data_IF_569822782499
#
_entry.id   IF_569822782499
#
_cell.length_a   1.000
_cell.length_b   1.000
_cell.length_c   1.000
_cell.angle_alpha   90.00
_cell.angle_beta   90.00
_cell.angle_gamma   90.00
#
_symmetry.space_group_name_H-M   'P 1'
#
loop_
_entity.id
_entity.type
_entity.pdbx_description
1 polymer ?
#
# COMPACT_ATOMS: atom_id res chain seq x y z
N UNK A 1 -5.22 -36.23 -40.01
CA UNK A 1 -5.28 -34.92 -39.77
C UNK A 1 -5.91 -35.11 -38.33
N UNK A 2 -5.05 -35.06 -37.38
CA UNK A 2 -5.77 -34.74 -36.07
C UNK A 2 -5.67 -33.14 -35.79
N UNK A 3 -7.11 -32.91 -35.78
CA UNK A 3 -7.25 -31.35 -35.13
C UNK A 3 -6.59 -30.44 -33.86
N UNK A 4 -6.58 -29.51 -34.21
CA UNK A 4 -5.82 -28.46 -33.00
C UNK A 4 -7.10 -27.76 -31.59
N UNK A 5 -6.80 -28.20 -30.58
CA UNK A 5 -7.87 -26.84 -29.85
C UNK A 5 -7.07 -25.69 -29.82
N UNK A 6 -7.46 -24.87 -30.52
CA UNK A 6 -7.23 -23.18 -30.27
C UNK A 6 -7.08 -23.27 -29.01
N UNK A 7 -5.71 -22.77 -28.73
CA UNK A 7 -5.61 -21.84 -27.12
C UNK A 7 -5.76 -20.84 -27.92
N UNK A 8 -7.26 -20.07 -27.42
CA UNK A 8 -7.71 -19.11 -26.66
C UNK A 8 -6.14 -17.89 -26.11
N UNK A 9 -5.95 -16.96 -26.81
CA UNK A 9 -4.78 -16.59 -26.38
C UNK A 9 -5.48 -14.92 -25.14
N UNK A 10 -5.56 -15.68 -23.92
CA UNK A 10 -5.72 -14.42 -22.96
C UNK A 10 -4.62 -13.40 -23.11
N UNK A 11 -4.09 -12.37 -23.63
CA UNK A 11 -3.45 -11.88 -24.16
C UNK A 11 -2.79 -11.20 -22.51
N UNK A 12 -1.27 -11.59 -22.56
CA UNK A 12 -0.73 -11.43 -21.52
C UNK A 12 -0.22 -10.01 -20.88
N UNK A 13 -0.18 -8.76 -22.00
CA UNK A 13 -0.53 -7.50 -21.48
C UNK A 13 -1.50 -6.90 -19.72
N UNK A 14 -2.42 -7.79 -20.25
CA UNK A 14 -3.23 -7.68 -19.00
C UNK A 14 -2.96 -7.66 -17.68
N UNK A 15 -2.08 -8.92 -17.39
CA UNK A 15 -1.25 -9.49 -16.09
C UNK A 15 -0.57 -8.66 -16.19
N UNK A 16 0.23 -8.31 -16.90
CA UNK A 16 1.62 -7.35 -16.76
C UNK A 16 1.16 -6.18 -15.87
N UNK A 17 -0.20 -5.45 -15.92
CA UNK A 17 -0.28 -4.08 -15.79
C UNK A 17 -0.93 -4.35 -14.30
N UNK A 18 -1.75 -5.50 -14.28
CA UNK A 18 -2.21 -5.68 -12.85
C UNK A 18 -1.26 -5.93 -11.88
N UNK A 19 -0.44 -6.69 -12.14
CA UNK A 19 0.87 -7.44 -11.33
C UNK A 19 1.44 -6.34 -11.03
N UNK A 20 1.63 -5.27 -11.91
CA UNK A 20 2.37 -3.79 -11.45
C UNK A 20 1.70 -2.93 -10.54
N UNK A 21 1.00 -2.99 -10.21
CA UNK A 21 -0.31 -1.91 -9.74
C UNK A 21 -0.67 -2.29 -8.24
N UNK A 22 -0.25 -3.75 -8.24
CA UNK A 22 -0.52 -4.60 -7.05
C UNK A 22 0.68 -4.64 -6.49
N UNK A 23 1.93 -4.27 -6.94
CA UNK A 23 3.61 -4.14 -6.45
C UNK A 23 3.64 -2.62 -5.93
N UNK A 24 3.13 -1.73 -6.73
CA UNK A 24 3.11 -0.40 -6.65
C UNK A 24 2.39 -0.15 -5.43
N UNK A 25 0.83 -0.51 -5.11
CA UNK A 25 0.45 -0.54 -3.47
C UNK A 25 1.28 -1.09 -2.83
N UNK A 26 1.39 -2.22 -2.86
CA UNK A 26 2.24 -2.98 -1.60
C UNK A 26 3.32 -1.90 -1.48
N UNK A 27 4.04 -1.27 -2.31
CA UNK A 27 5.42 -0.38 -1.77
C UNK A 27 4.93 0.42 -1.24
N UNK A 28 3.76 1.70 -1.26
CA UNK A 28 3.22 2.76 -0.94
C UNK A 28 2.38 2.71 0.33
N UNK A 29 1.88 1.33 0.71
CA UNK A 29 1.45 0.62 2.15
C UNK A 29 2.78 0.78 2.96
N UNK A 30 3.86 -0.63 2.26
CA UNK A 30 5.16 -0.43 3.18
C UNK A 30 5.60 0.90 3.25
N UNK A 31 5.50 1.95 2.39
CA UNK A 31 6.08 3.23 3.12
C UNK A 31 5.48 3.82 3.92
N UNK A 32 3.91 3.91 3.41
CA UNK A 32 3.54 4.31 4.58
C UNK A 32 3.22 4.07 6.19
N UNK A 33 3.49 2.53 6.21
CA UNK A 33 3.69 1.78 7.78
C UNK A 33 5.07 2.08 8.30
N UNK A 34 5.92 2.03 7.10
CA UNK A 34 7.24 2.72 7.59
C UNK A 34 7.12 3.95 8.23
N UNK A 35 6.28 5.25 7.68
CA UNK A 35 6.47 6.08 8.08
C UNK A 35 5.38 6.54 9.10
N UNK A 36 4.36 5.43 9.29
CA UNK A 36 3.82 5.48 11.00
C UNK A 36 4.49 5.12 11.85
N UNK A 37 5.56 4.01 11.44
CA UNK A 37 6.28 3.44 12.88
C UNK A 37 7.45 4.43 12.92
N UNK A 38 8.24 5.37 12.26
CA UNK A 38 8.88 6.31 12.44
C UNK A 38 8.32 7.55 13.43
N UNK A 39 6.94 8.08 13.20
CA UNK A 39 5.96 9.29 13.18
C UNK A 39 5.84 8.75 15.07
N UNK A 40 5.30 7.21 15.37
CA UNK A 40 5.22 6.71 16.73
C UNK A 40 6.63 7.02 17.52
N UNK A 41 7.77 6.60 17.17
CA UNK A 41 8.68 6.75 17.67
C UNK A 41 9.54 8.25 18.07
N UNK A 42 8.72 9.05 17.16
CA UNK A 42 9.44 10.48 17.36
C UNK A 42 8.48 11.06 18.56
N UNK A 43 7.37 10.42 18.42
CA UNK A 43 6.14 10.86 19.45
C UNK A 43 6.56 10.54 20.64
N UNK A 44 6.65 9.18 21.34
CA UNK A 44 7.24 8.94 22.49
C UNK A 44 8.74 9.82 22.35
N UNK A 45 9.86 10.36 21.67
CA UNK A 45 11.20 10.23 21.76
C UNK A 45 10.63 12.36 21.96
N UNK A 46 9.61 12.79 21.63
CA UNK A 46 9.25 14.30 21.73
C UNK A 46 8.20 14.64 22.36
N UNK A 47 7.70 15.24 23.94
CA UNK A 47 6.25 15.52 23.85
C UNK A 47 6.00 16.50 23.37
N UNK A 48 6.81 17.76 23.27
CA UNK A 48 6.48 18.90 22.57
C UNK A 48 6.00 19.09 21.16
N UNK A 49 6.66 18.13 20.28
CA UNK A 49 6.12 17.76 18.90
C UNK A 49 4.55 16.74 18.73
N UNK A 50 4.14 16.16 19.87
CA UNK A 50 2.94 15.12 20.12
C UNK A 50 1.93 15.71 19.16
N UNK A 51 1.39 16.80 19.37
CA UNK A 51 0.26 16.95 18.43
C UNK A 51 0.35 17.02 16.89
N UNK A 52 1.66 17.80 16.26
CA UNK A 52 2.23 17.63 15.26
C UNK A 52 2.45 16.14 14.69
N UNK A 53 3.00 15.12 15.74
CA UNK A 53 3.20 13.90 15.09
C UNK A 53 1.81 13.31 14.98
N UNK A 54 0.97 13.46 15.95
CA UNK A 54 -0.53 12.65 16.06
C UNK A 54 -1.79 13.09 14.94
N UNK A 55 -1.12 14.32 14.52
CA UNK A 55 -2.18 14.25 13.01
C UNK A 55 -1.03 13.81 11.92
N UNK A 56 -0.25 14.04 11.59
CA UNK A 56 1.06 13.42 10.62
C UNK A 56 0.80 11.47 10.70
N UNK A 57 0.62 11.46 11.93
CA UNK A 57 0.19 10.19 12.26
C UNK A 57 -1.48 9.43 11.85
N UNK A 58 -2.46 10.49 12.00
CA UNK A 58 -3.66 10.29 11.47
C UNK A 58 -3.87 10.25 9.82
N UNK A 59 -3.45 11.35 9.59
CA UNK A 59 -3.07 11.60 7.48
C UNK A 59 -2.24 10.08 6.99
N UNK A 60 -1.58 9.72 7.66
CA UNK A 60 -1.08 8.18 6.99
C UNK A 60 -2.05 7.10 7.24
N UNK A 61 -2.77 7.15 8.36
CA UNK A 61 -3.81 6.38 9.13
C UNK A 61 -4.64 6.64 7.64
N UNK A 62 -5.28 8.03 7.51
CA UNK A 62 -5.96 7.39 6.20
C UNK A 62 -5.94 7.08 5.33
N UNK A 63 -4.74 7.73 5.01
CA UNK A 63 -4.40 6.70 3.09
C UNK A 63 -4.04 5.87 3.64
N UNK A 64 -3.72 4.96 4.33
CA UNK A 64 -3.74 3.29 4.33
C UNK A 64 -5.05 2.80 4.31
N UNK A 65 -6.06 3.71 5.19
CA UNK A 65 -7.86 2.94 4.88
C UNK A 65 -8.31 3.77 3.24
N UNK A 66 -7.42 4.61 2.75
CA UNK A 66 -8.21 4.64 1.01
C UNK A 66 -7.27 3.99 0.24
N UNK A 67 -6.05 3.07 0.48
CA UNK A 67 -5.55 2.25 -0.24
C UNK A 67 -6.59 0.61 -0.13
N UNK A 68 -7.36 0.83 1.12
CA UNK A 68 -7.98 -0.09 1.76
C UNK A 68 -7.41 -1.10 2.38
N UNK A 69 -6.38 -0.88 3.22
CA UNK A 69 -5.47 -1.01 4.17
C UNK A 69 -5.89 -0.80 5.73
N UNK A 70 -7.04 -1.26 5.92
CA UNK A 70 -7.79 -0.81 7.11
C UNK A 70 -6.44 -1.07 8.34
N UNK A 71 -5.82 -0.15 8.91
CA UNK A 71 -5.60 -0.56 10.36
C UNK A 71 -6.48 -0.96 10.90
N UNK A 72 -6.56 -1.87 11.77
CA UNK A 72 -7.86 -1.82 12.61
C UNK A 72 -6.92 -1.26 13.97
N UNK A 73 -7.19 -0.30 14.12
CA UNK A 73 -6.99 -0.01 15.91
C UNK A 73 -7.50 -0.35 17.19
#
# INVERSE_FOLDING_TARGET
MPEQPSSQGVKPEDHSVARRAEAELKRKIQTLELQRERVLSERTASPHRRSALETALKSIEYELEQLGWSVKL
#
